data_IF_770827827841
#
_entry.id   IF_770827827841
#
_cell.length_a   1.000
_cell.length_b   1.000
_cell.length_c   1.000
_cell.angle_alpha   90.00
_cell.angle_beta   90.00
_cell.angle_gamma   90.00
#
_symmetry.space_group_name_H-M   'P 1'
#
loop_
_entity.id
_entity.type
_entity.pdbx_description
1 polymer ?
#
# COMPACT_ATOMS: atom_id res chain seq x y z
N UNK A 1 8.39 14.60 18.12
CA UNK A 1 7.04 13.84 18.79
C UNK A 1 5.96 13.80 18.19
N UNK A 2 5.95 12.85 17.28
CA UNK A 2 4.35 12.82 16.38
C UNK A 2 3.36 13.35 17.09
N UNK A 3 2.74 14.32 16.43
CA UNK A 3 1.79 15.28 16.58
C UNK A 3 0.39 14.64 16.30
N UNK A 4 0.46 13.68 15.41
CA UNK A 4 -1.28 13.05 15.70
C UNK A 4 -0.66 11.77 14.98
N UNK A 5 -1.19 10.88 16.48
CA UNK A 5 -1.74 9.38 16.52
C UNK A 5 -0.62 8.59 16.21
N UNK A 6 -0.67 7.33 16.29
CA UNK A 6 0.37 5.70 15.81
C UNK A 6 -0.51 5.69 14.87
N UNK A 7 -0.29 5.40 13.75
CA UNK A 7 -0.46 4.97 12.78
C UNK A 7 -0.60 3.14 12.37
N UNK A 8 -1.43 2.21 12.47
CA UNK A 8 -1.59 0.80 13.01
C UNK A 8 -1.04 0.28 11.60
N UNK A 9 -0.25 -0.69 11.79
CA UNK A 9 1.02 -1.56 10.56
C UNK A 9 -0.13 -2.11 9.38
N UNK A 10 0.45 -2.49 8.54
CA UNK A 10 -0.40 -3.23 7.53
C UNK A 10 -1.20 -4.10 7.24
N UNK A 11 -2.02 -4.52 7.05
CA UNK A 11 -2.77 -5.95 7.07
C UNK A 11 -3.54 -6.46 5.95
N UNK A 12 -2.95 -7.02 5.27
CA UNK A 12 -3.64 -7.19 3.70
C UNK A 12 -4.47 -8.15 4.08
N UNK A 13 -5.44 -8.43 5.23
CA UNK A 13 -6.78 -9.23 5.37
C UNK A 13 -7.16 -8.01 5.84
N UNK A 14 -7.25 -6.76 6.53
CA UNK A 14 -8.20 -5.67 6.51
C UNK A 14 -8.30 -4.65 5.65
N UNK A 15 -7.23 -4.25 4.97
CA UNK A 15 -7.31 -3.30 3.76
C UNK A 15 -6.05 -3.36 2.49
N UNK A 16 -6.81 -2.69 1.46
CA UNK A 16 -6.07 -2.95 0.12
C UNK A 16 -4.53 -2.32 0.47
N UNK A 17 -3.66 -2.38 -0.45
CA UNK A 17 -2.16 -1.59 -0.31
C UNK A 17 -2.71 0.07 -0.47
N UNK A 18 -3.76 0.41 -1.95
CA UNK A 18 -3.58 1.63 -1.80
C UNK A 18 -4.46 2.21 -0.70
N UNK A 19 -5.43 1.65 -0.12
CA UNK A 19 -5.93 2.21 1.10
C UNK A 19 -4.46 2.70 2.02
N UNK A 20 -3.87 1.82 2.33
CA UNK A 20 -3.21 1.86 3.00
C UNK A 20 -1.76 3.51 2.87
N UNK A 21 -1.63 2.78 2.01
CA UNK A 21 -0.73 3.77 0.98
C UNK A 21 -0.93 5.64 1.46
N UNK A 22 -2.53 5.34 0.81
CA UNK A 22 -3.10 6.60 0.96
C UNK A 22 -3.73 7.40 2.51
N UNK A 23 -3.30 6.41 3.40
CA UNK A 23 -3.59 6.63 4.62
C UNK A 23 -2.10 7.41 5.19
N UNK A 24 -0.92 6.58 4.92
CA UNK A 24 0.01 6.93 5.12
C UNK A 24 0.82 8.21 4.59
N UNK A 25 -0.15 8.84 3.31
CA UNK A 25 0.25 9.99 2.84
C UNK A 25 -0.31 10.93 3.21
N UNK A 26 -1.35 10.88 3.85
CA UNK A 26 -2.11 11.87 4.89
C UNK A 26 -1.20 11.88 6.36
N UNK A 27 -0.74 10.67 6.68
CA UNK A 27 -0.05 10.79 8.27
C UNK A 27 1.02 11.51 8.04
N UNK A 28 1.97 11.78 6.64
CA UNK A 28 3.13 12.20 6.58
C UNK A 28 2.22 14.00 6.65
N UNK A 29 1.43 14.14 5.46
CA UNK A 29 0.80 15.21 5.53
C UNK A 29 0.53 16.34 7.27
N UNK A 30 -0.39 15.34 8.33
CA UNK A 30 -0.42 15.39 9.09
C UNK A 30 0.67 15.83 10.09
N UNK A 31 1.71 14.86 10.10
CA UNK A 31 2.79 15.06 10.95
C UNK A 31 3.82 15.95 10.49
N UNK A 32 3.76 16.93 9.55
CA UNK A 32 4.44 17.86 8.60
C UNK A 32 5.89 17.59 7.87
N UNK A 33 5.70 15.88 7.85
CA UNK A 33 7.09 15.12 7.55
C UNK A 33 7.18 15.25 6.05
N UNK A 34 8.01 16.22 5.93
CA UNK A 34 8.55 16.70 4.62
C UNK A 34 9.88 16.48 4.34
N UNK A 35 10.84 15.36 4.79
CA UNK A 35 12.14 14.91 4.62
C UNK A 35 12.08 13.97 4.15
N UNK A 36 12.47 13.14 2.95
CA UNK A 36 12.54 12.18 2.61
C UNK A 36 12.92 11.08 3.57
N UNK A 37 14.06 11.08 4.05
CA UNK A 37 14.96 9.95 5.03
C UNK A 37 13.99 10.47 5.93
N UNK A 38 13.13 10.78 6.83
CA UNK A 38 12.10 10.95 7.74
C UNK A 38 10.77 9.96 7.31
N UNK A 39 10.77 10.16 6.16
CA UNK A 39 9.57 10.16 5.85
C UNK A 39 9.90 8.35 5.47
N UNK A 40 10.66 8.00 4.95
CA UNK A 40 10.89 6.60 4.77
C UNK A 40 11.48 5.77 6.13
N UNK A 41 12.86 6.62 7.18
CA UNK A 41 12.10 5.82 8.45
C UNK A 41 10.95 5.43 9.26
N UNK A 42 9.71 6.67 8.86
CA UNK A 42 8.73 6.56 9.71
C UNK A 42 7.91 5.26 8.62
N UNK A 43 8.02 5.26 7.46
CA UNK A 43 7.63 3.73 6.72
C UNK A 43 7.84 2.70 7.15
N UNK A 44 8.98 2.44 7.23
CA UNK A 44 9.87 0.99 7.33
C UNK A 44 9.53 0.98 9.08
N UNK A 45 9.08 1.97 9.96
CA UNK A 45 8.44 1.71 11.36
C UNK A 45 7.51 1.40 11.65
N UNK A 46 6.56 1.86 10.52
CA UNK A 46 4.53 1.43 10.41
C UNK A 46 4.05 0.43 10.07
N UNK A 47 5.08 -0.23 8.74
CA UNK A 47 4.58 -1.07 8.04
C UNK A 47 4.35 -2.56 8.46
N UNK A 48 4.91 -2.48 9.98
CA UNK A 48 4.83 -3.81 10.33
C UNK A 48 6.11 -4.65 10.10
N UNK A 49 6.76 -5.30 10.69
CA UNK A 49 7.40 -6.56 10.97
C UNK A 49 7.18 -7.88 9.83
N UNK A 50 5.93 -8.16 9.61
CA UNK A 50 5.88 -8.80 8.07
C UNK A 50 6.25 -8.52 6.87
N UNK A 51 5.31 -7.12 7.10
CA UNK A 51 5.47 -6.30 5.93
C UNK A 51 6.83 -5.83 5.29
N UNK A 52 7.60 -5.43 6.17
CA UNK A 52 9.35 -5.03 6.03
C UNK A 52 10.18 -6.34 5.91
N UNK A 53 10.04 -7.84 6.53
CA UNK A 53 10.46 -8.83 6.21
C UNK A 53 10.47 -8.95 4.64
N UNK A 54 9.32 -9.26 3.95
CA UNK A 54 8.67 -8.98 2.62
C UNK A 54 9.64 -8.07 2.00
N UNK A 55 9.28 -6.25 2.04
CA UNK A 55 10.02 -5.91 1.50
C UNK A 55 11.89 -5.90 1.38
N UNK A 56 12.41 -6.56 2.54
CA UNK A 56 13.76 -6.69 2.38
C UNK A 56 13.98 -8.01 1.53
N UNK A 57 13.04 -8.79 1.78
CA UNK A 57 13.42 -10.08 0.64
C UNK A 57 13.18 -9.38 -0.91
N UNK A 58 12.28 -8.41 -1.25
CA UNK A 58 11.93 -7.89 -2.30
C UNK A 58 13.36 -7.20 -2.98
N UNK A 59 13.43 -6.54 -1.85
CA UNK A 59 14.92 -4.97 -3.16
C UNK A 59 16.59 -5.92 -2.31
N UNK A 60 16.79 -7.60 -2.86
CA UNK A 60 17.61 -7.90 -2.31
C UNK A 60 18.11 -7.76 -3.90
N UNK A 61 19.71 -7.35 -3.80
CA UNK A 61 20.78 -7.53 -3.44
C UNK A 61 20.93 -6.00 -2.55
N UNK A 62 20.24 -5.40 -2.02
CA UNK A 62 20.37 -3.69 -1.59
C UNK A 62 19.21 -3.85 -0.33
N UNK A 63 20.01 -2.92 0.71
CA UNK A 63 18.89 -3.22 2.56
C UNK A 63 18.02 -1.78 2.02
N UNK A 64 17.49 -1.86 2.41
CA UNK A 64 16.06 -0.99 2.79
C UNK A 64 16.94 0.84 3.54
N UNK A 65 17.95 0.20 4.05
CA UNK A 65 19.35 1.42 4.71
C UNK A 65 19.64 2.08 3.67
N UNK A 66 20.14 1.76 2.50
CA UNK A 66 20.84 2.37 1.13
C UNK A 66 19.40 3.27 0.77
N UNK A 67 20.85 4.51 0.61
CA UNK A 67 20.79 5.56 0.11
C UNK A 67 20.03 5.50 -1.27
N UNK A 68 20.44 4.70 -2.40
CA UNK A 68 19.73 4.23 -3.51
C UNK A 68 18.04 3.98 -3.65
N UNK A 69 17.75 3.35 -2.56
CA UNK A 69 16.44 3.17 -2.22
C UNK A 69 15.42 4.41 -1.47
N UNK A 70 14.48 4.66 -2.48
CA UNK A 70 13.73 6.05 -1.73
C UNK A 70 12.34 5.16 -1.51
N UNK A 71 11.66 5.76 -0.87
CA UNK A 71 10.28 5.41 -0.53
C UNK A 71 9.38 5.20 -1.32
N UNK A 72 9.32 6.09 -2.63
CA UNK A 72 8.55 5.30 -3.55
C UNK A 72 8.43 4.52 -4.17
N UNK A 73 9.92 3.76 -3.95
CA UNK A 73 11.00 2.27 -4.87
C UNK A 73 10.22 1.52 -4.02
N UNK A 74 10.39 2.06 -2.83
CA UNK A 74 9.62 0.61 -1.60
C UNK A 74 8.04 0.66 -1.52
N UNK A 75 7.39 1.88 -1.83
CA UNK A 75 5.84 1.66 -2.14
C UNK A 75 5.37 0.95 -3.50
N UNK A 76 6.12 1.28 -4.91
CA UNK A 76 5.74 0.83 -5.96
C UNK A 76 6.03 -0.95 -5.77
N UNK A 77 7.39 -1.29 -5.18
CA UNK A 77 7.59 -2.73 -5.04
C UNK A 77 6.72 -3.67 -4.23
N UNK A 78 6.12 -3.15 -2.96
CA UNK A 78 5.39 -3.62 -2.40
C UNK A 78 3.88 -3.73 -2.93
N UNK A 79 3.79 -2.35 -3.99
CA UNK A 79 2.50 -2.21 -4.46
C UNK A 79 2.41 -3.23 -5.76
N UNK A 80 3.24 -3.90 -6.35
CA UNK A 80 3.62 -5.21 -7.81
C UNK A 80 3.14 -5.94 -6.63
N UNK A 81 3.42 -6.71 -5.75
CA UNK A 81 3.53 -7.73 -4.67
C UNK A 81 1.93 -8.04 -4.03
N UNK A 82 1.54 -6.87 -3.42
CA UNK A 82 -0.01 -6.82 -2.70
C UNK A 82 -1.23 -6.30 -4.13
N UNK A 83 -0.60 -5.73 -5.28
CA UNK A 83 -1.81 -5.42 -5.89
C UNK A 83 -1.23 -5.53 -7.06
N UNK A 84 -0.27 -6.50 -7.70
CA UNK A 84 0.28 -6.98 -9.24
C UNK A 84 -0.79 -6.55 -9.98
N UNK A 85 -0.92 -5.40 -10.72
CA UNK A 85 -1.20 -4.34 -11.84
C UNK A 85 -1.80 -5.75 -12.84
N UNK A 86 -3.19 -5.82 -12.39
CA UNK A 86 -3.82 -6.47 -13.44
C UNK A 86 -3.56 -6.25 -14.97
N UNK A 87 -2.76 -6.72 -15.77
CA UNK A 87 -2.90 -6.17 -17.23
C UNK A 87 -3.80 -5.59 -17.82
N UNK A 88 -4.47 -4.58 -18.57
CA UNK A 88 -5.70 -3.94 -18.75
C UNK A 88 -6.77 -4.85 -19.23
N UNK A 89 -6.74 -6.00 -19.57
CA UNK A 89 -7.83 -7.32 -19.79
C UNK A 89 -8.49 -7.19 -18.64
N UNK A 90 -8.42 -7.28 -17.64
CA UNK A 90 -9.16 -7.87 -16.11
C UNK A 90 -10.61 -6.02 -16.08
N UNK A 91 -9.82 -4.72 -16.82
CA UNK A 91 -10.73 -3.91 -16.39
C UNK A 91 -11.99 -4.22 -17.39
N UNK A 92 -12.30 -5.18 -17.92
CA UNK A 92 -13.51 -5.98 -18.70
C UNK A 92 -14.17 -6.79 -17.72
N UNK A 93 -13.27 -7.40 -16.46
CA UNK A 93 -14.14 -8.54 -15.79
C UNK A 93 -14.76 -7.96 -14.62
N UNK A 94 -14.61 -6.40 -14.58
CA UNK A 94 -15.72 -5.52 -13.43
C UNK A 94 -16.56 -5.43 -13.55
N UNK A 95 -16.76 -5.32 -15.23
CA UNK A 95 -17.72 -5.00 -15.74
C UNK A 95 -19.31 -6.14 -16.49
N UNK A 96 -18.99 -6.88 -16.18
CA UNK A 96 -20.16 -8.03 -16.13
C UNK A 96 -20.59 -8.73 -14.61
N UNK A 97 -20.87 -8.22 -13.93
CA UNK A 97 -22.06 -8.81 -12.45
C UNK A 97 -22.69 -7.24 -12.10
N UNK A 98 -23.13 -6.80 -13.13
CA UNK A 98 -24.55 -5.98 -12.63
C UNK A 98 -25.66 -6.35 -13.87
N UNK A 99 -25.35 -7.54 -15.05
CA UNK A 99 -26.88 -7.80 -15.06
C UNK A 99 -27.02 -9.10 -14.87
N UNK A 100 -28.50 -8.87 -14.33
CA UNK A 100 -29.50 -10.51 -13.95
C UNK A 100 -29.37 -10.50 -12.96
N UNK A 101 -30.09 -9.63 -11.82
CA UNK A 101 -30.98 -9.84 -10.46
C UNK A 101 -32.36 -8.92 -10.48
N UNK A 102 -32.92 -8.87 -11.41
CA UNK A 102 -34.16 -7.93 -11.76
C UNK A 102 -35.03 -8.25 -12.84
N UNK A 103 -35.47 -9.61 -13.35
CA UNK A 103 -36.90 -9.90 -13.56
C UNK A 103 -37.18 -11.12 -13.51
N UNK A 104 -37.70 -11.65 -12.19
CA UNK A 104 -38.58 -12.95 -12.38
C UNK A 104 -39.49 -12.84 -10.51
N UNK A 105 -40.54 -12.11 -10.76
CA UNK A 105 -41.30 -12.18 -9.74
C UNK A 105 -42.46 -11.09 -10.46
N UNK A 106 -43.26 -11.00 -11.50
CA UNK A 106 -44.56 -10.99 -11.02
C UNK A 106 -45.00 -12.07 -12.51
N UNK A 107 -45.42 -13.66 -11.96
CA UNK A 107 -46.82 -14.00 -12.15
C UNK A 107 -47.77 -13.80 -10.75
#
# INVERSE_FOLDING_TARGET
MATHGKMSAFDGSKESWTSYSERLDFYFKANKITAAESQKAVFITVIGPRTYGLLKSLLQPKTPQDSTVTLDKMKDVLQKHFDPKPSPIVQRFKFHTRENIAISKIL
#
